data_IF_167902242784
#
_entry.id   IF_167902242784
#
_cell.length_a   1.000
_cell.length_b   1.000
_cell.length_c   1.000
_cell.angle_alpha   90.00
_cell.angle_beta   90.00
_cell.angle_gamma   90.00
#
_symmetry.space_group_name_H-M   'P 1'
#
loop_
_entity.id
_entity.type
_entity.pdbx_description
1 polymer ?
#
# COMPACT_ATOMS: atom_id res chain seq x y z
N UNK A 1 -3.45 5.55 11.26
CA UNK A 1 -2.51 5.89 9.54
C UNK A 1 -3.83 5.27 8.41
N UNK A 2 -4.30 6.27 7.90
CA UNK A 2 -5.08 5.85 6.25
C UNK A 2 -4.13 6.05 5.09
N UNK A 3 -4.35 4.86 4.84
CA UNK A 3 -3.70 4.48 3.54
C UNK A 3 -4.99 3.70 2.55
N UNK A 4 -4.18 4.46 1.01
CA UNK A 4 -5.50 4.13 0.11
C UNK A 4 -4.56 3.15 -0.78
N UNK A 5 -5.13 2.16 -0.83
CA UNK A 5 -5.06 0.81 -1.98
C UNK A 5 -5.68 1.28 -3.09
N UNK A 6 -5.46 1.07 -4.25
CA UNK A 6 -5.74 1.25 -5.52
C UNK A 6 -4.89 0.19 -6.25
N UNK A 7 -5.81 -0.90 -7.06
CA UNK A 7 -5.93 -1.70 -7.88
C UNK A 7 -5.09 -1.09 -9.87
N UNK A 8 -4.41 -1.60 -9.91
CA UNK A 8 -3.80 -0.69 -11.09
C UNK A 8 -3.30 -2.14 -12.10
N UNK A 9 -3.94 -2.14 -13.14
CA UNK A 9 -3.37 -3.43 -14.13
C UNK A 9 -2.56 -4.41 -13.55
N UNK A 10 -3.02 -5.30 -12.63
CA UNK A 10 -2.93 -6.28 -12.40
C UNK A 10 -2.19 -6.07 -10.82
N UNK A 11 -1.92 -5.07 -10.34
CA UNK A 11 -1.04 -4.75 -9.25
C UNK A 11 -1.83 -4.25 -8.55
N UNK A 12 -1.50 -4.00 -7.38
CA UNK A 12 -1.77 -2.86 -6.16
C UNK A 12 -0.66 -1.49 -5.89
N UNK A 13 -1.37 -0.56 -5.57
CA UNK A 13 -0.71 0.70 -5.22
C UNK A 13 -0.61 1.10 -3.97
N UNK A 14 0.06 1.36 -3.26
CA UNK A 14 -0.40 1.91 -2.22
C UNK A 14 0.08 3.48 -1.66
N UNK A 15 -0.83 4.30 -1.35
CA UNK A 15 -0.92 5.93 -1.12
C UNK A 15 -1.13 6.38 0.23
N UNK A 16 -0.08 7.34 0.68
CA UNK A 16 -0.42 7.86 2.17
C UNK A 16 -1.70 8.93 2.04
N UNK A 17 -1.84 9.27 3.16
CA UNK A 17 -2.98 9.97 3.65
C UNK A 17 -3.33 11.48 2.55
N UNK A 18 -1.49 11.69 2.06
CA UNK A 18 -1.46 12.77 1.63
C UNK A 18 -1.75 12.79 -0.05
N UNK A 19 -1.99 11.03 -0.38
CA UNK A 19 -1.98 11.16 -1.95
C UNK A 19 -0.90 10.84 -2.62
N UNK A 20 0.42 10.34 -1.43
CA UNK A 20 1.63 10.63 -2.12
C UNK A 20 1.85 8.69 -2.18
N UNK A 21 2.44 8.87 -3.08
CA UNK A 21 2.86 6.97 -3.47
C UNK A 21 3.93 6.95 -2.60
N UNK A 22 3.68 5.40 -1.64
CA UNK A 22 4.40 5.27 -0.70
C UNK A 22 5.32 3.87 -1.17
N UNK A 23 5.00 2.57 -2.06
CA UNK A 23 5.05 2.05 -2.64
C UNK A 23 3.88 0.86 -3.70
N UNK A 24 4.22 -0.28 -4.49
CA UNK A 24 3.12 -1.12 -4.99
C UNK A 24 3.75 -2.26 -4.76
N UNK A 25 2.27 -3.02 -4.71
CA UNK A 25 2.52 -4.24 -4.07
C UNK A 25 2.58 -5.54 -5.58
N UNK A 26 2.06 -6.40 -5.85
CA UNK A 26 1.61 -7.59 -6.59
C UNK A 26 0.39 -7.85 -6.25
N UNK A 27 -0.06 -7.97 -5.14
CA UNK A 27 -1.28 -8.32 -4.69
C UNK A 27 -1.31 -7.69 -3.36
N UNK A 28 -2.82 -7.89 -3.06
CA UNK A 28 -3.12 -6.93 -2.00
C UNK A 28 -2.88 -7.04 -0.56
N UNK A 29 -2.30 -8.80 -0.17
CA UNK A 29 -2.13 -9.10 0.58
C UNK A 29 -0.49 -8.80 0.97
N UNK A 30 0.44 -8.84 0.22
CA UNK A 30 1.88 -8.15 0.16
C UNK A 30 1.87 -6.93 0.58
N UNK A 31 0.81 -5.98 -0.11
CA UNK A 31 0.59 -4.64 0.30
C UNK A 31 0.25 -4.51 1.86
N UNK A 32 -0.59 -5.24 2.66
CA UNK A 32 -0.93 -5.02 3.61
C UNK A 32 0.41 -5.50 4.97
N UNK A 33 0.92 -7.19 4.36
CA UNK A 33 1.86 -7.16 4.88
C UNK A 33 3.09 -5.93 5.26
N UNK A 34 3.26 -5.43 4.17
CA UNK A 34 4.01 -4.13 4.02
C UNK A 34 3.39 -3.05 4.85
N UNK A 35 2.69 -2.98 4.57
CA UNK A 35 1.46 -1.58 5.96
C UNK A 35 1.61 -2.06 7.31
N UNK A 36 1.79 -2.90 7.08
CA UNK A 36 1.89 -3.73 8.76
C UNK A 36 3.33 -3.77 9.27
N UNK A 37 4.18 -4.06 8.63
CA UNK A 37 5.50 -4.00 8.87
C UNK A 37 5.77 -2.95 9.34
N UNK A 38 5.40 -1.69 8.30
CA UNK A 38 5.97 0.16 8.22
C UNK A 38 5.38 0.29 9.51
N UNK A 39 4.39 -0.07 9.98
CA UNK A 39 3.02 0.55 11.15
C UNK A 39 3.35 0.14 12.32
N UNK A 40 4.19 -1.65 12.39
CA UNK A 40 5.24 -1.79 13.51
C UNK A 40 6.74 -1.15 14.13
N UNK A 41 7.04 -0.20 12.91
CA UNK A 41 8.40 0.17 13.28
C UNK A 41 8.66 1.45 14.03
#
# INVERSE_FOLDING_TARGET
MNYEIRYVRGHVEVYDQMGRFRFSADSEWEALEELEQDSAA
#
